data_IF_444194094579
#
_entry.id   IF_444194094579
#
_cell.length_a   1.000
_cell.length_b   1.000
_cell.length_c   1.000
_cell.angle_alpha   90.00
_cell.angle_beta   90.00
_cell.angle_gamma   90.00
#
_symmetry.space_group_name_H-M   'P 1'
#
loop_
_entity.id
_entity.type
_entity.pdbx_description
1 polymer ?
#
# COMPACT_ATOMS: atom_id res chain seq x y z
N UNK A 1 -10.62 23.16 -14.43
CA UNK A 1 -9.28 24.44 -14.94
C UNK A 1 -10.93 25.91 -14.80
N UNK A 2 -12.26 25.59 -15.23
CA UNK A 2 -13.11 25.90 -15.03
C UNK A 2 -13.77 26.40 -13.29
N UNK A 3 -13.12 25.74 -12.56
CA UNK A 3 -13.20 26.11 -11.71
C UNK A 3 -12.51 27.18 -10.67
N UNK A 4 -11.17 26.81 -11.27
CA UNK A 4 -10.35 27.72 -11.10
C UNK A 4 -10.59 29.09 -12.16
N UNK A 5 -10.90 29.22 -12.67
CA UNK A 5 -11.16 30.68 -13.25
C UNK A 5 -12.55 31.43 -12.63
N UNK A 6 -13.60 30.71 -12.33
CA UNK A 6 -14.76 31.16 -11.38
C UNK A 6 -14.22 31.44 -10.34
N UNK A 7 -13.61 31.10 -9.60
CA UNK A 7 -12.99 31.28 -8.08
C UNK A 7 -13.34 30.58 -7.32
N UNK A 8 -14.48 29.30 -7.72
CA UNK A 8 -14.98 28.31 -7.46
C UNK A 8 -13.74 27.18 -6.38
N UNK A 9 -12.78 26.97 -7.03
CA UNK A 9 -11.83 26.28 -6.83
C UNK A 9 -11.34 26.51 -5.04
N UNK A 10 -11.78 27.62 -4.56
CA UNK A 10 -11.12 28.28 -3.33
C UNK A 10 -12.24 27.24 -1.88
N UNK A 11 -13.22 26.99 -2.65
CA UNK A 11 -13.59 26.74 -1.63
C UNK A 11 -14.10 24.74 -1.71
N UNK A 12 -13.57 24.36 -2.36
CA UNK A 12 -13.36 23.28 -3.15
C UNK A 12 -12.31 22.08 -2.83
N UNK A 13 -12.27 20.94 -1.92
CA UNK A 13 -11.07 19.95 -1.55
C UNK A 13 -11.16 19.34 -2.60
N UNK A 14 -10.24 18.53 -3.55
CA UNK A 14 -9.99 17.44 -4.28
C UNK A 14 -9.04 16.60 -3.64
N UNK A 15 -10.09 15.04 -4.32
CA UNK A 15 -9.63 14.21 -3.72
C UNK A 15 -9.04 13.26 -4.62
N UNK A 16 -8.16 12.41 -4.50
CA UNK A 16 -7.27 11.93 -5.65
C UNK A 16 -7.11 10.61 -5.38
N UNK A 17 -7.53 9.22 -6.15
CA UNK A 17 -6.69 7.99 -5.78
C UNK A 17 -5.61 7.78 -6.70
N UNK A 18 -4.43 7.71 -6.60
CA UNK A 18 -3.19 7.20 -7.85
C UNK A 18 -2.43 5.98 -7.82
N UNK A 19 -2.22 5.57 -8.53
CA UNK A 19 -0.75 4.41 -8.56
C UNK A 19 0.28 5.14 -9.30
N UNK A 20 0.35 6.40 -8.67
CA UNK A 20 1.55 6.94 -8.68
C UNK A 20 2.88 6.97 -10.04
N UNK A 21 2.15 6.52 -10.80
CA UNK A 21 2.75 6.24 -12.21
C UNK A 21 2.99 7.97 -12.84
N UNK A 22 2.39 8.62 -12.61
CA UNK A 22 2.39 10.39 -13.34
C UNK A 22 2.07 11.37 -12.21
N UNK A 23 2.49 12.20 -12.18
CA UNK A 23 2.11 13.20 -11.38
C UNK A 23 2.52 14.49 -11.92
N UNK A 24 1.29 14.90 -13.06
CA UNK A 24 1.25 16.01 -14.03
C UNK A 24 2.15 17.23 -14.04
N UNK A 25 3.00 17.91 -14.31
CA UNK A 25 3.30 19.58 -13.62
C UNK A 25 2.25 20.45 -13.98
N UNK A 26 1.46 20.56 -15.42
CA UNK A 26 0.26 20.98 -14.74
C UNK A 26 -1.08 21.18 -13.83
N UNK A 27 -1.21 19.62 -13.56
CA UNK A 27 -1.68 19.41 -12.60
C UNK A 27 -1.79 20.10 -11.13
N UNK A 28 -0.32 19.86 -10.93
CA UNK A 28 0.47 20.39 -9.63
C UNK A 28 0.36 21.80 -10.01
N UNK A 29 0.16 22.73 -10.66
CA UNK A 29 0.19 24.31 -11.12
C UNK A 29 -1.38 25.01 -10.40
N UNK A 30 -2.39 24.09 -10.90
CA UNK A 30 -3.82 24.03 -10.51
C UNK A 30 -3.88 23.83 -9.14
N UNK A 31 -3.34 22.83 -8.57
CA UNK A 31 -3.46 22.44 -6.96
C UNK A 31 -3.96 23.60 -5.95
N UNK A 32 -3.04 24.63 -6.18
CA UNK A 32 -2.67 26.02 -5.96
C UNK A 32 -3.45 26.94 -5.49
N UNK A 33 -4.40 26.62 -6.29
CA UNK A 33 -6.08 27.34 -6.08
C UNK A 33 -7.26 26.77 -5.89
N UNK A 34 -6.73 25.17 -5.32
CA UNK A 34 -7.67 24.85 -4.44
C UNK A 34 -7.86 24.84 -3.19
N UNK A 35 -8.91 24.56 -1.91
CA UNK A 35 -9.02 24.61 -0.77
C UNK A 35 -8.06 23.40 -0.01
N UNK A 36 -7.73 22.72 -0.78
CA UNK A 36 -6.81 21.52 -0.38
C UNK A 36 -7.25 20.50 -1.10
N UNK A 37 -5.87 19.24 -1.20
CA UNK A 37 -6.01 18.31 -1.83
C UNK A 37 -5.52 17.60 -0.92
N UNK A 38 -6.67 16.23 -1.23
CA UNK A 38 -6.25 15.18 -0.48
C UNK A 38 -5.74 14.40 -1.61
N UNK A 39 -4.55 13.21 -1.66
CA UNK A 39 -4.01 12.12 -2.43
C UNK A 39 -3.87 11.14 -1.82
N UNK A 40 -4.59 10.08 -2.34
CA UNK A 40 -4.28 8.74 -1.37
C UNK A 40 -3.44 8.00 -2.40
N UNK A 41 -2.48 7.90 -1.92
CA UNK A 41 -1.37 6.94 -2.74
C UNK A 41 -1.56 5.48 -2.58
N UNK A 42 -1.74 4.80 -3.63
CA UNK A 42 -1.85 2.95 -3.71
C UNK A 42 -0.77 2.43 -3.83
N UNK A 43 -0.42 1.87 -2.78
CA UNK A 43 1.16 1.67 -2.69
C UNK A 43 0.65 0.09 -1.83
N UNK A 44 1.14 -1.20 -2.72
CA UNK A 44 0.59 -2.64 -2.31
C UNK A 44 1.78 -3.04 -1.40
N UNK A 45 3.42 -3.23 -2.09
CA UNK A 45 4.11 -3.08 -1.30
C UNK A 45 5.45 -2.97 -1.13
N UNK A 46 6.47 -2.87 -0.85
CA UNK A 46 8.21 -2.46 -0.90
C UNK A 46 8.91 -2.79 -2.05
N UNK A 47 9.28 -2.66 -2.73
CA UNK A 47 10.23 -2.73 -4.12
C UNK A 47 9.50 -3.16 -4.81
N UNK A 48 10.18 -4.76 -5.77
CA UNK A 48 9.99 -5.55 -6.64
C UNK A 48 8.72 -6.06 -6.56
N UNK A 49 8.62 -6.50 -5.16
CA UNK A 49 6.73 -7.16 -5.06
C UNK A 49 5.81 -5.80 -4.90
N UNK A 50 6.43 -4.63 -5.18
CA UNK A 50 5.14 -3.77 -5.65
C UNK A 50 4.53 -3.46 -7.34
N UNK A 51 6.33 -3.71 -7.64
CA UNK A 51 6.24 -3.49 -9.00
C UNK A 51 5.30 -5.03 -9.93
N UNK A 52 5.59 -6.47 -9.15
CA UNK A 52 4.67 -7.55 -9.37
C UNK A 52 3.15 -7.72 -9.34
N UNK A 53 2.61 -6.73 -8.26
CA UNK A 53 1.46 -6.65 -7.84
C UNK A 53 0.59 -5.55 -9.05
N UNK A 54 1.26 -4.51 -9.17
CA UNK A 54 1.23 -2.84 -10.29
C UNK A 54 1.69 -2.84 -11.68
N UNK A 55 1.90 -4.04 -11.98
CA UNK A 55 2.13 -4.53 -12.99
C UNK A 55 2.11 -3.73 -14.50
N UNK A 56 2.39 -2.96 -15.47
CA UNK A 56 3.22 -2.97 -15.72
C UNK A 56 4.61 -1.41 -15.22
N UNK A 57 3.91 -1.19 -13.86
CA UNK A 57 4.08 0.10 -12.96
C UNK A 57 5.96 -0.73 -12.42
N UNK A 58 6.69 0.81 -12.68
CA UNK A 58 8.17 0.20 -11.71
C UNK A 58 8.59 1.16 -10.27
N UNK A 59 8.84 0.58 -9.18
CA UNK A 59 8.91 0.60 -8.30
C UNK A 59 9.73 2.03 -8.01
N UNK A 60 10.63 2.42 -8.93
CA UNK A 60 11.57 3.63 -8.89
C UNK A 60 10.66 5.23 -9.58
N UNK A 61 9.92 4.27 -10.45
CA UNK A 61 8.52 5.81 -10.92
C UNK A 61 7.91 6.21 -9.66
N UNK A 62 7.38 4.66 -9.10
CA UNK A 62 6.20 4.96 -7.45
C UNK A 62 6.76 5.88 -6.68
N UNK A 63 7.90 5.41 -6.23
CA UNK A 63 9.17 5.95 -5.36
C UNK A 63 9.32 7.60 -5.28
N UNK A 64 9.78 7.73 -6.71
CA UNK A 64 10.48 8.97 -7.31
C UNK A 64 8.71 10.46 -7.19
N UNK A 65 7.78 9.59 -7.88
CA UNK A 65 6.54 10.28 -7.34
C UNK A 65 6.07 10.18 -6.51
N UNK A 66 6.19 9.53 -5.50
CA UNK A 66 5.71 9.94 -4.36
C UNK A 66 6.22 10.53 -3.11
N UNK A 67 7.96 10.56 -3.44
CA UNK A 67 8.43 11.75 -2.93
C UNK A 67 8.76 13.05 -3.35
N UNK A 68 8.49 12.94 -4.76
CA UNK A 68 7.88 14.81 -5.02
C UNK A 68 6.29 15.24 -4.80
N UNK A 69 5.85 14.43 -4.51
CA UNK A 69 4.46 14.58 -3.24
C UNK A 69 4.87 14.89 -2.12
N UNK A 70 5.38 14.67 -1.69
CA UNK A 70 5.94 14.99 -0.20
C UNK A 70 6.68 16.56 -0.33
N UNK A 71 7.47 16.27 -1.41
CA UNK A 71 8.55 17.85 -1.32
C UNK A 71 6.96 18.70 -1.50
N UNK A 72 5.81 18.58 -2.76
CA UNK A 72 4.96 20.06 -2.76
C UNK A 72 4.22 20.14 -1.15
N UNK A 73 4.50 19.11 -0.32
CA UNK A 73 3.45 19.20 0.62
C UNK A 73 3.73 20.36 1.41
N UNK A 74 5.12 20.85 1.35
CA UNK A 74 5.83 22.14 2.01
C UNK A 74 4.95 23.44 1.43
N UNK A 75 4.10 23.49 0.35
CA UNK A 75 4.26 24.76 -1.02
C UNK A 75 2.57 24.24 -1.07
N UNK A 76 2.29 23.67 -0.84
CA UNK A 76 0.93 23.02 -1.15
C UNK A 76 -0.47 22.87 0.09
N UNK A 77 -1.36 22.90 0.13
CA UNK A 77 -2.74 22.28 1.24
C UNK A 77 -2.52 21.24 0.77
N UNK A 78 -1.73 19.82 1.06
CA UNK A 78 -1.63 18.66 0.24
C UNK A 78 -1.94 18.05 1.61
N UNK A 79 -2.60 17.35 1.93
CA UNK A 79 -2.88 15.49 2.78
C UNK A 79 -2.52 14.76 1.90
N UNK A 80 -1.48 14.05 2.40
CA UNK A 80 -0.72 12.55 1.35
C UNK A 80 -1.09 11.40 2.60
N UNK A 81 -1.81 10.40 2.10
CA UNK A 81 -2.14 9.18 3.07
C UNK A 81 -1.50 7.74 1.83
N UNK A 82 -0.99 6.57 2.40
CA UNK A 82 -1.15 5.76 1.74
C UNK A 82 -2.02 4.36 1.49
N UNK A 83 -2.69 4.29 0.87
CA UNK A 83 -3.61 3.19 0.74
C UNK A 83 -2.71 1.52 0.14
N UNK A 84 -3.16 0.82 1.24
CA UNK A 84 -2.68 -0.63 0.63
C UNK A 84 -3.56 -1.72 0.40
N UNK A 85 -4.21 -2.37 0.07
CA UNK A 85 -4.81 -4.11 -0.26
C UNK A 85 -4.25 -4.78 0.80
N UNK A 86 -4.65 -5.11 2.01
CA UNK A 86 -4.85 -6.16 2.50
C UNK A 86 -4.92 -7.35 1.68
N UNK A 87 -3.91 -8.04 1.03
CA UNK A 87 -3.96 -9.78 0.03
C UNK A 87 -2.79 -10.38 0.27
N UNK A 88 -3.41 -11.36 -0.75
CA UNK A 88 -2.20 -12.53 -0.62
C UNK A 88 -0.64 -12.04 -0.21
N UNK A 89 -0.59 -11.45 -1.99
CA UNK A 89 0.89 -11.29 -2.11
C UNK A 89 1.55 -10.27 -1.31
N UNK A 90 1.04 -8.95 -0.94
CA UNK A 90 1.25 -8.11 -0.46
C UNK A 90 1.86 -8.43 1.52
N UNK A 91 1.01 -9.36 1.79
CA UNK A 91 0.79 -9.97 3.03
C UNK A 91 1.73 -9.98 4.21
N UNK A 92 3.00 -10.65 3.12
CA UNK A 92 4.25 -10.77 4.36
C UNK A 92 5.63 -9.49 3.95
N UNK A 93 5.18 -8.77 2.97
CA UNK A 93 6.00 -7.57 2.95
C UNK A 93 5.45 -6.15 3.60
N UNK A 94 4.68 -6.02 4.78
CA UNK A 94 4.21 -5.15 5.51
C UNK A 94 5.10 -4.30 6.27
N UNK A 95 5.71 -5.27 7.20
CA UNK A 95 6.96 -4.65 7.73
C UNK A 95 8.11 -3.87 6.78
N UNK A 96 8.08 -4.33 5.50
CA UNK A 96 9.37 -3.88 4.66
C UNK A 96 8.19 -2.22 4.03
N UNK A 97 7.35 -2.47 4.05
CA UNK A 97 6.16 -1.06 3.48
C UNK A 97 6.30 -0.36 4.80
N UNK A 98 5.94 -0.51 5.98
CA UNK A 98 5.97 0.15 7.00
C UNK A 98 7.52 1.06 7.40
N UNK A 99 8.65 0.05 7.20
CA UNK A 99 10.07 0.78 7.02
C UNK A 99 10.31 1.49 6.05
N UNK A 100 9.82 1.56 4.85
CA UNK A 100 9.73 2.73 4.12
C UNK A 100 9.00 4.05 4.20
N UNK A 101 8.23 3.55 4.56
CA UNK A 101 7.07 4.65 5.01
C UNK A 101 7.56 5.70 6.04
N UNK A 102 8.14 4.69 7.25
CA UNK A 102 8.53 5.76 8.42
C UNK A 102 9.90 6.56 8.33
N UNK A 103 10.20 6.43 7.12
CA UNK A 103 11.70 7.74 6.58
C UNK A 103 10.37 8.51 6.19
N UNK A 104 9.40 8.79 6.31
CA UNK A 104 8.78 9.94 5.96
C UNK A 104 7.98 10.30 7.21
N UNK A 105 7.64 10.09 8.18
CA UNK A 105 6.95 9.81 9.20
C UNK A 105 6.63 11.22 9.57
N UNK A 106 7.54 12.26 9.50
CA UNK A 106 7.20 13.17 9.78
C UNK A 106 6.49 14.82 8.65
N UNK A 107 6.20 13.83 7.89
CA UNK A 107 5.74 14.41 6.62
C UNK A 107 4.55 14.08 6.44
N UNK A 108 4.29 12.88 6.20
CA UNK A 108 3.33 11.86 6.04
C UNK A 108 2.86 10.61 7.36
N UNK A 109 1.75 10.08 7.18
CA UNK A 109 1.23 8.92 8.17
C UNK A 109 2.18 7.74 7.77
N UNK A 110 2.52 7.14 9.07
CA UNK A 110 3.76 5.93 8.70
C UNK A 110 3.02 4.90 8.32
N UNK A 111 0.98 4.86 9.15
CA UNK A 111 0.70 3.68 8.77
C UNK A 111 -0.19 3.59 7.69
N UNK A 112 -0.18 2.56 6.38
CA UNK A 112 -1.02 2.97 5.45
C UNK A 112 -2.56 2.38 5.85
N UNK A 113 -3.51 3.03 5.52
CA UNK A 113 -5.20 2.57 5.03
C UNK A 113 -4.51 1.38 4.50
N UNK A 114 -5.18 0.20 5.30
CA UNK A 114 -5.19 -1.27 4.84
C UNK A 114 -6.75 -1.45 4.38
N UNK A 115 -6.96 -1.64 2.81
CA UNK A 115 -8.19 -2.00 2.39
C UNK A 115 -8.14 -3.46 2.21
N UNK A 116 -9.07 -4.38 3.03
CA UNK A 116 -9.05 -5.93 2.74
C UNK A 116 -9.73 -5.89 1.63
N UNK A 117 -8.98 -7.09 0.73
CA UNK A 117 -9.32 -7.50 -0.51
C UNK A 117 -10.26 -8.88 -0.42
N UNK A 118 -11.33 -8.85 -0.94
CA UNK A 118 -12.59 -9.88 -0.96
C UNK A 118 -12.79 -10.40 -2.42
N UNK A 119 -12.79 -9.57 -3.29
CA UNK A 119 -12.68 -9.80 -4.46
C UNK A 119 -11.60 -9.55 -5.64
N UNK A 120 -11.12 -10.62 -6.22
CA UNK A 120 -11.23 -11.62 -6.46
C UNK A 120 -11.02 -12.54 -5.50
N UNK A 121 -12.03 -13.53 -4.94
CA UNK A 121 -11.49 -14.39 -4.04
C UNK A 121 -10.77 -14.92 -3.74
N UNK A 122 -9.87 -15.26 -4.99
CA UNK A 122 -8.02 -16.42 -4.77
C UNK A 122 -7.23 -15.32 -4.83
N UNK A 123 -7.13 -13.80 -4.42
CA UNK A 123 -6.41 -13.15 -4.62
C UNK A 123 -6.24 -12.31 -2.74
N UNK A 124 -7.36 -12.80 -1.99
CA UNK A 124 -7.64 -12.27 -0.92
C UNK A 124 -6.76 -13.25 0.05
N UNK A 125 -6.55 -12.09 1.47
CA UNK A 125 -5.15 -12.62 2.20
C UNK A 125 -5.48 -14.02 2.67
N UNK A 126 -6.33 -14.75 2.72
CA UNK A 126 -7.34 -16.00 3.41
C UNK A 126 -6.72 -16.64 2.74
N UNK A 127 -6.39 -16.66 1.39
CA UNK A 127 -6.19 -18.12 0.23
C UNK A 127 -4.58 -18.48 0.85
N UNK A 128 -3.80 -17.98 1.49
CA UNK A 128 -1.95 -18.38 1.94
C UNK A 128 -2.62 -19.28 2.64
N UNK A 129 -1.83 -20.43 2.98
CA UNK A 129 -1.98 -21.23 3.90
C UNK A 129 -1.37 -20.75 5.14
N UNK A 130 -2.18 -21.17 6.31
CA UNK A 130 -2.40 -20.41 7.54
C UNK A 130 -1.00 -20.53 8.41
N UNK A 131 -0.01 -21.14 7.95
CA UNK A 131 1.46 -21.05 8.27
C UNK A 131 1.53 -19.34 7.50
N UNK A 132 1.42 -19.18 7.09
CA UNK A 132 2.25 -17.95 6.24
C UNK A 132 1.30 -16.46 6.79
N UNK A 133 -0.26 -16.94 6.97
CA UNK A 133 -0.99 -15.95 7.97
C UNK A 133 -0.24 -15.54 8.73
N UNK A 134 -0.32 -16.93 9.99
CA UNK A 134 0.12 -16.82 11.14
C UNK A 134 2.03 -15.91 11.12
N UNK A 135 2.44 -16.11 10.03
CA UNK A 135 3.97 -15.50 10.13
C UNK A 135 3.93 -14.17 9.80
N UNK A 136 3.14 -13.60 8.82
CA UNK A 136 2.76 -12.54 8.53
C UNK A 136 2.60 -11.34 9.21
N UNK A 137 1.00 -12.02 9.97
CA UNK A 137 0.67 -11.05 11.35
C UNK A 137 2.21 -10.80 12.47
N UNK A 138 2.66 -12.36 12.79
CA UNK A 138 3.74 -12.33 13.60
C UNK A 138 4.59 -11.45 13.26
N UNK A 139 5.32 -10.93 11.82
CA UNK A 139 6.62 -9.67 10.81
C UNK A 139 5.84 -8.72 11.86
N UNK A 140 4.78 -8.45 11.23
CA UNK A 140 3.98 -6.96 11.34
C UNK A 140 3.90 -6.39 12.68
N UNK A 141 3.57 -7.51 13.35
CA UNK A 141 3.54 -7.61 14.76
C UNK A 141 4.65 -6.45 15.84
N UNK A 142 5.73 -7.87 14.96
CA UNK A 142 7.21 -7.41 15.79
C UNK A 142 8.02 -6.13 15.23
N UNK A 143 7.41 -5.92 13.70
CA UNK A 143 7.44 -4.73 13.52
C UNK A 143 7.18 -3.50 14.26
N UNK A 144 5.35 -3.26 14.18
CA UNK A 144 4.79 -2.37 15.00
C UNK A 144 4.81 -2.25 16.09
N UNK A 145 5.13 -3.22 16.86
CA UNK A 145 5.92 -3.25 18.12
C UNK A 145 6.58 -2.55 18.77
N UNK A 146 7.98 -2.78 18.07
CA UNK A 146 9.43 -2.49 18.02
C UNK A 146 9.13 -1.11 17.13
N UNK A 147 8.77 -0.60 17.01
CA UNK A 147 8.38 0.90 16.42
C UNK A 147 7.38 1.62 16.82
N UNK A 148 6.37 0.87 18.03
CA UNK A 148 5.41 1.74 18.46
C UNK A 148 5.43 2.63 19.40
N UNK A 149 6.61 3.47 19.91
CA UNK A 149 6.40 4.71 20.41
C UNK A 149 6.82 5.83 18.95
N UNK A 150 7.86 5.62 18.13
CA UNK A 150 8.25 6.67 17.36
C UNK A 150 7.13 6.67 16.15
N UNK A 151 6.26 5.42 16.06
CA UNK A 151 4.97 5.09 15.21
C UNK A 151 3.80 6.31 15.79
N UNK A 152 3.21 6.40 17.10
CA UNK A 152 2.15 6.54 17.84
C UNK A 152 2.61 8.11 18.21
N UNK A 153 4.18 8.21 18.63
CA UNK A 153 4.04 9.56 19.44
C UNK A 153 4.34 10.79 18.65
N UNK A 154 4.37 10.35 17.28
CA UNK A 154 4.87 11.67 16.28
C UNK A 154 3.36 12.57 15.72
N UNK A 155 3.86 13.36 15.13
CA UNK A 155 2.79 14.57 14.33
C UNK A 155 1.31 13.44 13.94
N UNK A 156 1.60 12.24 13.60
CA UNK A 156 0.53 11.54 13.42
C UNK A 156 0.11 9.93 14.14
N UNK A 157 0.72 10.46 15.26
CA UNK A 157 0.15 9.47 16.35
C UNK A 157 -1.29 8.60 16.57
N UNK A 158 -2.15 9.67 16.56
CA UNK A 158 -3.28 9.00 16.79
C UNK A 158 -3.78 8.49 15.55
N UNK A 159 -3.67 8.87 14.14
CA UNK A 159 -3.70 8.77 13.29
C UNK A 159 -3.13 7.09 12.62
N UNK A 160 -1.65 6.76 13.44
CA UNK A 160 -1.34 5.60 12.91
C UNK A 160 -1.53 4.88 14.33
N UNK A 161 -1.96 4.93 15.21
CA UNK A 161 -2.72 4.01 16.08
C UNK A 161 -4.24 3.28 15.89
N UNK A 162 -4.89 4.64 15.14
CA UNK A 162 -6.16 4.25 14.55
C UNK A 162 -5.96 2.66 13.65
N UNK A 163 -4.97 3.30 12.57
CA UNK A 163 -4.83 2.70 11.30
C UNK A 163 -3.59 0.92 11.96
N UNK A 164 -3.22 0.89 12.60
CA UNK A 164 -2.55 -0.58 13.62
C UNK A 164 -3.46 -1.29 14.09
N UNK A 165 -4.67 -0.75 14.73
CA UNK A 165 -5.53 -1.36 14.67
C UNK A 165 -6.30 -1.88 14.10
N UNK A 166 -6.83 -1.25 13.12
CA UNK A 166 -7.19 -1.75 11.73
C UNK A 166 -6.15 -2.81 11.05
N UNK A 167 -4.84 -2.85 10.90
CA UNK A 167 -4.54 -3.89 9.93
C UNK A 167 -4.44 -5.03 11.16
N UNK A 168 -4.78 -4.62 12.58
CA UNK A 168 -4.61 -6.03 13.70
C UNK A 168 -5.94 -6.63 13.50
N UNK A 169 -6.78 -5.87 12.99
CA UNK A 169 -8.30 -6.21 13.15
C UNK A 169 -8.51 -7.18 11.62
N UNK A 170 -8.10 -6.54 10.73
CA UNK A 170 -7.82 -7.70 9.93
C UNK A 170 -7.51 -9.01 9.46
N UNK A 171 -6.00 -9.05 10.33
CA UNK A 171 -5.28 -10.12 10.96
C UNK A 171 -6.21 -10.85 11.61
N UNK A 172 -6.84 -10.51 12.76
CA UNK A 172 -7.83 -11.45 13.54
C UNK A 172 -8.85 -12.11 12.74
N UNK A 173 -8.86 -11.56 11.96
CA UNK A 173 -10.61 -12.00 10.63
C UNK A 173 -9.60 -13.34 10.04
N UNK A 174 -9.01 -13.62 10.00
CA UNK A 174 -8.15 -14.62 8.91
C UNK A 174 -7.95 -15.79 9.91
N UNK A 175 -9.05 -16.43 10.03
CA UNK A 175 -9.23 -17.83 10.90
C UNK A 175 -9.04 -19.32 10.38
N UNK A 176 -9.08 -19.08 8.76
CA UNK A 176 -8.73 -20.51 7.94
C UNK A 176 -8.56 -19.98 6.99
N UNK A 177 -7.73 -21.34 6.50
CA UNK A 177 -7.33 -20.68 5.13
C UNK A 177 -8.51 -21.46 3.63
N UNK A 178 -8.52 -20.20 2.91
CA UNK A 178 -9.81 -19.98 1.64
C UNK A 178 -9.70 -21.55 1.01
N UNK A 179 -10.34 -21.71 0.27
CA UNK A 179 -10.47 -22.83 -0.65
C UNK A 179 -9.53 -22.76 -1.99
N UNK A 180 -9.57 -21.61 -1.51
CA UNK A 180 -9.12 -20.76 -3.35
C UNK A 180 -7.69 -21.11 -3.52
N UNK A 181 -6.61 -21.94 -2.84
CA UNK A 181 -5.39 -21.69 -2.75
C UNK A 181 -4.88 -22.05 -4.24
N UNK A 182 -5.44 -23.39 -4.64
CA UNK A 182 -5.05 -23.94 -5.63
C UNK A 182 -5.66 -23.06 -6.97
N UNK A 183 -6.59 -22.30 -6.92
CA UNK A 183 -6.99 -21.24 -8.15
C UNK A 183 -5.63 -19.99 -7.74
N UNK A 184 -5.48 -19.61 -6.88
CA UNK A 184 -4.70 -18.73 -6.49
C UNK A 184 -3.17 -19.46 -7.07
N UNK A 185 -2.26 -20.20 -6.97
CA UNK A 185 -1.09 -20.73 -7.66
C UNK A 185 -1.48 -20.91 -9.02
N UNK A 186 -2.47 -21.35 -9.53
CA UNK A 186 -2.83 -21.46 -10.71
C UNK A 186 -2.51 -20.31 -11.71
N UNK A 187 -3.40 -19.00 -11.04
CA UNK A 187 -3.59 -17.78 -11.46
C UNK A 187 -1.92 -16.91 -11.29
N UNK A 188 -1.30 -17.35 -10.27
CA UNK A 188 -0.41 -16.96 -10.07
C UNK A 188 0.71 -17.55 -11.37
N UNK A 189 1.07 -18.57 -11.38
CA UNK A 189 1.50 -19.34 -12.23
C UNK A 189 1.67 -18.72 -13.91
N UNK A 190 0.08 -18.69 -13.85
CA UNK A 190 -0.06 -17.94 -15.59
C UNK A 190 0.63 -16.45 -15.29
N UNK A 191 0.16 -15.86 -14.56
CA UNK A 191 1.37 -14.34 -14.48
C UNK A 191 2.32 -14.58 -14.64
N UNK A 192 3.18 -15.09 -13.77
CA UNK A 192 4.58 -15.51 -13.77
C UNK A 192 5.32 -15.64 -14.97
N UNK A 193 4.66 -16.54 -15.89
CA UNK A 193 4.88 -16.94 -17.29
C UNK A 193 4.62 -15.74 -17.95
N UNK A 194 3.55 -15.21 -18.10
CA UNK A 194 3.04 -14.14 -19.26
C UNK A 194 4.73 -12.85 -18.72
N UNK A 195 5.28 -12.58 -17.66
CA UNK A 195 5.84 -11.52 -17.56
C UNK A 195 7.06 -12.12 -17.17
N UNK A 196 7.47 -13.42 -17.61
CA UNK A 196 8.71 -13.84 -17.16
C UNK A 196 9.03 -13.46 -15.57
N UNK A 197 8.16 -13.65 -14.71
CA UNK A 197 8.38 -13.25 -13.31
C UNK A 197 8.41 -14.30 -12.53
N UNK A 198 8.51 -14.57 -11.22
CA UNK A 198 8.31 -15.41 -10.40
C UNK A 198 8.25 -14.68 -9.12
N UNK A 199 7.08 -15.39 -8.63
CA UNK A 199 6.58 -14.88 -6.70
C UNK A 199 6.96 -15.61 -5.93
N UNK A 200 7.55 -16.96 -6.06
CA UNK A 200 8.57 -17.53 -5.26
C UNK A 200 9.88 -16.82 -5.11
N UNK A 201 10.37 -16.43 -5.66
CA UNK A 201 11.72 -15.82 -5.62
C UNK A 201 11.30 -14.11 -4.90
N UNK A 202 10.19 -13.59 -5.22
CA UNK A 202 9.65 -12.19 -4.05
C UNK A 202 9.07 -12.81 -2.98
N UNK A 203 8.50 -14.03 -2.64
CA UNK A 203 8.21 -14.29 -1.70
C UNK A 203 8.43 -15.70 -1.18
N UNK A 204 9.89 -15.42 -0.42
CA UNK A 204 10.44 -16.87 -0.65
C UNK A 204 10.03 -17.51 0.79
N UNK A 205 9.01 -16.77 1.96
CA UNK A 205 8.45 -18.09 2.66
C UNK A 205 7.69 -18.64 2.16
N UNK A 206 6.81 -18.51 0.66
CA UNK A 206 5.93 -19.01 -0.12
C UNK A 206 6.64 -20.41 -0.68
N UNK A 207 7.67 -20.28 -0.84
CA UNK A 207 7.85 -21.74 -1.85
C UNK A 207 8.23 -23.17 -0.87
N UNK A 208 7.83 -23.14 0.17
CA UNK A 208 7.74 -25.03 0.89
C UNK A 208 6.40 -25.44 0.12
N UNK A 209 4.87 -24.24 0.12
CA UNK A 209 3.91 -24.46 -0.10
C UNK A 209 3.33 -24.60 -1.71
N UNK A 210 4.83 -23.87 -2.47
CA UNK A 210 4.08 -24.21 -4.15
C UNK A 210 4.26 -25.59 -4.53
N UNK A 211 3.46 -25.72 -5.53
CA UNK A 211 3.28 -27.17 -6.12
C UNK A 211 4.62 -27.25 -6.93
N UNK A 212 5.39 -28.49 -6.73
CA UNK A 212 6.46 -28.73 -7.42
C UNK A 212 5.89 -29.09 -8.65
N UNK A 213 6.43 -28.15 -10.04
CA UNK A 213 6.25 -28.53 -11.40
C UNK A 213 6.45 -30.25 -11.39
#
# INVERSE_FOLDING_TARGET
ENAVQSGASHHITLRYHTNLTLVPPRLVELWASFKAIEVHASIEAFGELNEYIRYPSSWETTRKNFEKLIELKGRLPLWIEVHTCFQAYGLLNIPELLAFLKNYQSVVPAMPYFIRLSNPAHLAADVLPIELQKLARHKAWTYIDSHYRSLCLGPFGEFNREKIDILMGHFSALKEQSPHWSEFVHYTNAIDRLRGQSIERLISPIQPFWPKA
#
